data_IF_106506881422
#
_entry.id   IF_106506881422
#
_cell.length_a   1.000
_cell.length_b   1.000
_cell.length_c   1.000
_cell.angle_alpha   90.00
_cell.angle_beta   90.00
_cell.angle_gamma   90.00
#
_symmetry.space_group_name_H-M   'P 1'
#
loop_
_entity.id
_entity.type
_entity.pdbx_description
1 polymer ?
#
# COMPACT_ATOMS: atom_id res chain seq x y z
N UNK A 1 21.84 6.49 10.69
CA UNK A 1 20.48 6.46 10.31
C UNK A 1 19.42 5.07 10.49
N UNK A 2 18.70 5.68 11.46
CA UNK A 2 17.70 4.97 12.12
C UNK A 2 16.60 3.85 10.93
N UNK A 3 17.03 2.88 10.90
CA UNK A 3 16.48 1.47 9.85
C UNK A 3 15.29 1.55 10.92
N UNK A 4 13.84 2.64 11.08
CA UNK A 4 12.57 2.43 11.85
C UNK A 4 11.55 1.67 10.77
N UNK A 5 11.40 0.52 11.51
CA UNK A 5 10.39 -0.80 10.84
C UNK A 5 8.85 -0.66 11.60
N UNK A 6 7.98 0.20 10.72
CA UNK A 6 6.60 0.01 11.44
C UNK A 6 5.77 -1.77 11.07
N UNK A 7 5.28 -1.71 12.36
CA UNK A 7 4.89 -3.09 12.26
C UNK A 7 3.50 -2.68 12.20
N UNK A 8 2.43 -3.55 11.84
CA UNK A 8 0.90 -3.41 11.62
C UNK A 8 0.52 -4.94 12.16
N UNK A 9 -0.53 -5.16 12.63
CA UNK A 9 -1.63 -6.02 12.64
C UNK A 9 -2.53 -5.75 12.72
N UNK A 10 -3.05 -6.09 11.38
CA UNK A 10 -4.63 -5.63 10.60
C UNK A 10 -5.80 -7.02 11.35
N UNK A 11 -7.05 -6.25 11.08
CA UNK A 11 -8.04 -6.45 11.96
C UNK A 11 -8.03 -8.43 11.65
N UNK A 12 -7.69 -8.79 10.31
CA UNK A 12 -7.82 -10.06 10.12
C UNK A 12 -6.72 -10.94 10.52
N UNK A 13 -6.28 -10.65 11.53
CA UNK A 13 -5.16 -11.00 12.91
C UNK A 13 -3.63 -11.01 11.20
N UNK A 14 -3.61 -10.60 10.38
CA UNK A 14 -2.70 -10.69 9.84
C UNK A 14 -1.48 -9.53 10.23
N UNK A 15 -0.26 -9.77 10.38
CA UNK A 15 0.77 -8.98 10.30
C UNK A 15 1.55 -8.84 9.37
N UNK A 16 2.11 -7.50 9.24
CA UNK A 16 3.30 -7.16 8.38
C UNK A 16 4.05 -6.23 8.65
N UNK A 17 4.92 -5.99 7.90
CA UNK A 17 6.04 -4.91 8.02
C UNK A 17 5.30 -4.22 7.01
N UNK A 18 5.57 -2.59 7.18
CA UNK A 18 4.75 -1.44 6.00
C UNK A 18 6.29 -1.35 5.58
N UNK A 19 6.87 -1.07 4.18
CA UNK A 19 7.44 -0.40 3.34
C UNK A 19 7.21 1.01 3.02
N UNK A 20 8.54 1.71 3.10
CA UNK A 20 8.32 3.00 3.35
C UNK A 20 7.23 3.40 2.01
N UNK A 21 6.97 4.80 1.87
CA UNK A 21 5.71 5.27 0.54
C UNK A 21 6.73 5.76 -0.59
N UNK A 22 8.02 5.73 -0.64
CA UNK A 22 8.84 6.12 -1.79
C UNK A 22 8.93 4.87 -2.65
N UNK A 23 9.12 3.56 -1.74
CA UNK A 23 9.42 2.40 -2.69
C UNK A 23 7.53 2.31 -3.25
N UNK A 24 7.15 2.56 -3.37
CA UNK A 24 5.89 2.30 -4.14
C UNK A 24 6.25 2.40 -5.79
N UNK A 25 7.03 3.09 -6.04
CA UNK A 25 7.28 3.62 -7.25
C UNK A 25 8.23 1.86 -8.07
N UNK A 26 8.82 1.18 -7.17
CA UNK A 26 9.41 0.19 -7.53
C UNK A 26 8.36 -1.33 -7.07
N UNK A 27 7.25 -0.83 -6.38
CA UNK A 27 6.15 -1.92 -6.94
C UNK A 27 6.14 -2.73 -7.75
N UNK A 28 5.28 -4.05 -7.64
CA UNK A 28 5.43 -4.79 -8.57
C UNK A 28 3.67 -4.52 -8.71
N UNK A 29 3.36 -3.67 -10.03
CA UNK A 29 2.16 -3.11 -10.22
C UNK A 29 0.59 -4.51 -10.71
N UNK A 30 1.25 -5.72 -11.08
CA UNK A 30 1.10 -6.76 -11.16
C UNK A 30 -0.34 -7.45 -9.94
N UNK A 31 0.46 -6.87 -8.45
CA UNK A 31 0.26 -7.25 -7.48
C UNK A 31 -0.53 -6.38 -6.66
N UNK A 32 -1.40 -6.98 -5.93
CA UNK A 32 -2.56 -6.36 -5.02
C UNK A 32 -1.17 -5.57 -3.77
N UNK A 33 -1.18 -4.52 -3.85
CA UNK A 33 -1.33 -3.81 -2.21
C UNK A 33 -1.69 -3.18 -1.65
N UNK A 34 -1.45 -3.29 0.09
CA UNK A 34 -2.24 -2.57 0.67
C UNK A 34 -1.48 -1.64 1.35
N UNK A 35 -2.05 -0.32 1.16
CA UNK A 35 -1.57 1.47 1.66
C UNK A 35 -2.28 1.66 2.98
N UNK A 36 -1.40 1.81 3.62
CA UNK A 36 -1.75 2.22 4.83
C UNK A 36 -1.59 3.48 5.55
N UNK A 37 -2.60 4.38 5.72
CA UNK A 37 -2.61 5.61 5.69
C UNK A 37 -2.37 6.25 7.45
N UNK A 38 -2.21 7.54 7.79
CA UNK A 38 -1.61 7.83 8.98
C UNK A 38 -2.90 8.04 10.00
N UNK A 39 -4.05 8.14 9.46
CA UNK A 39 -5.14 8.15 9.91
C UNK A 39 -5.96 6.54 10.63
N UNK A 40 -4.58 5.59 9.92
CA UNK A 40 -5.32 4.19 10.52
C UNK A 40 -6.05 3.39 9.82
N UNK A 41 -6.66 3.88 8.84
CA UNK A 41 -6.68 3.12 7.11
C UNK A 41 -5.79 2.59 6.63
N UNK A 42 -6.79 1.52 5.62
CA UNK A 42 -6.14 1.29 5.26
C UNK A 42 -6.91 0.58 3.69
N UNK A 43 -6.26 0.83 2.34
CA UNK A 43 -6.90 0.28 1.31
C UNK A 43 -6.21 -0.43 0.43
N UNK A 44 -6.77 -1.57 -0.28
CA UNK A 44 -6.56 -2.62 -1.03
C UNK A 44 -6.72 -2.34 -2.33
N UNK A 45 -5.18 -1.81 -3.02
CA UNK A 45 -5.26 -0.92 -4.47
C UNK A 45 -4.09 -1.99 -5.53
N UNK A 46 -4.50 -2.23 -6.61
CA UNK A 46 -3.70 -2.37 -7.82
C UNK A 46 -2.74 -1.08 -8.54
N UNK A 47 -1.46 -0.91 -8.60
CA UNK A 47 -0.48 0.04 -8.58
C UNK A 47 -0.77 0.36 -10.47
N UNK A 48 -1.31 1.74 -9.88
CA UNK A 48 -1.31 2.55 -11.15
C UNK A 48 -0.30 2.74 -11.78
N UNK A 49 -0.04 4.30 -11.84
CA UNK A 49 0.69 5.05 -12.24
C UNK A 49 1.65 5.82 -11.09
N UNK A 50 2.56 5.97 -10.42
CA UNK A 50 3.56 6.68 -9.45
C UNK A 50 3.86 7.77 -9.97
N UNK A 51 3.82 9.01 -9.49
CA UNK A 51 4.37 10.69 -9.92
C UNK A 51 4.76 11.32 -9.10
N UNK A 52 6.10 10.58 -8.84
CA UNK A 52 7.09 10.96 -7.51
C UNK A 52 7.15 12.70 -7.65
N UNK A 53 7.08 13.26 -8.45
CA UNK A 53 7.44 14.99 -8.68
C UNK A 53 6.23 15.97 -8.14
N UNK A 54 5.35 14.88 -8.21
CA UNK A 54 3.44 15.57 -7.22
C UNK A 54 3.36 14.73 -6.38
N UNK A 55 4.38 13.81 -6.24
CA UNK A 55 3.80 13.74 -4.61
C UNK A 55 2.52 12.35 -4.50
N UNK A 56 2.16 11.89 -5.72
CA UNK A 56 1.04 11.40 -5.40
C UNK A 56 0.93 9.90 -6.32
N UNK A 57 0.54 8.86 -5.81
CA UNK A 57 0.22 7.68 -6.23
C UNK A 57 -1.32 7.72 -7.13
N UNK A 58 -1.32 7.30 -8.42
CA UNK A 58 -2.18 6.94 -8.91
C UNK A 58 -2.04 5.45 -9.14
N UNK A 59 -3.58 5.37 -8.81
CA UNK A 59 -4.41 4.13 -8.68
C UNK A 59 -4.82 3.65 -9.54
N UNK A 60 -4.25 2.18 -10.46
CA UNK A 60 -5.08 1.15 -11.61
C UNK A 60 -6.70 0.73 -10.97
N UNK A 61 -7.07 1.21 -10.09
CA UNK A 61 -8.61 1.03 -9.77
C UNK A 61 -9.94 1.53 -10.84
N UNK A 62 -10.40 0.66 -11.93
CA UNK A 62 -11.56 0.68 -12.53
C UNK A 62 -12.31 1.68 -11.89
N UNK A 63 -11.90 2.89 -12.00
CA UNK A 63 -13.32 3.73 -12.19
C UNK A 63 -13.89 4.79 -11.00
N UNK A 64 -13.11 4.74 -10.02
CA UNK A 64 -13.68 5.54 -8.37
C UNK A 64 -12.44 6.46 -8.04
N UNK A 65 -11.70 6.55 -7.89
CA UNK A 65 -10.28 7.54 -7.27
C UNK A 65 -9.96 8.25 -8.31
N UNK A 66 -10.86 10.08 -8.68
CA UNK A 66 -10.32 10.60 -10.02
C UNK A 66 -9.12 11.45 -8.99
N UNK A 67 -9.07 11.30 -7.90
CA UNK A 67 -7.73 12.35 -7.30
C UNK A 67 -6.88 11.03 -6.95
N UNK A 68 -5.89 11.10 -7.29
CA UNK A 68 -4.41 10.14 -6.88
C UNK A 68 -4.07 9.94 -5.35
N UNK A 69 -3.73 9.25 -4.77
CA UNK A 69 -3.37 9.00 -3.33
C UNK A 69 -1.99 9.84 -3.48
N UNK A 70 -2.14 11.02 -2.08
CA UNK A 70 -0.72 11.57 -1.74
C UNK A 70 -0.30 11.12 -1.04
N UNK A 71 1.21 10.89 -1.20
CA UNK A 71 2.36 9.80 -0.36
C UNK A 71 2.48 10.58 0.72
N UNK A 72 2.01 12.39 1.04
CA UNK A 72 1.99 12.59 2.66
C UNK A 72 1.09 11.91 3.38
N UNK A 73 -0.15 11.45 3.07
CA UNK A 73 -1.14 10.67 3.94
C UNK A 73 -0.80 9.13 4.04
N UNK A 74 0.17 8.61 3.10
CA UNK A 74 0.27 7.37 3.45
C UNK A 74 1.74 6.89 4.68
N UNK A 75 1.37 5.99 5.43
CA UNK A 75 2.47 5.81 6.37
C UNK A 75 3.32 4.55 5.88
N UNK A 76 2.86 3.85 5.45
CA UNK A 76 3.35 2.86 4.70
C UNK A 76 2.57 1.92 3.45
N UNK A 77 2.99 0.56 2.81
CA UNK A 77 2.76 -0.17 2.06
C UNK A 77 2.89 -1.60 2.61
N UNK A 78 2.21 -2.84 1.61
CA UNK A 78 2.42 -4.06 2.25
C UNK A 78 2.44 -4.53 0.47
N UNK A 79 2.91 -5.67 0.19
CA UNK A 79 2.28 -6.64 -0.26
C UNK A 79 0.95 -7.18 0.19
N UNK A 80 -0.20 -7.41 -0.22
CA UNK A 80 -1.06 -8.24 -0.13
C UNK A 80 -0.79 -9.69 -0.69
N UNK A 81 -0.84 -10.69 1.10
CA UNK A 81 -0.64 -12.33 0.10
C UNK A 81 -2.22 -12.15 -0.07
N UNK A 82 -1.84 -13.09 -1.31
CA UNK A 82 -3.66 -14.03 -1.70
C UNK A 82 -3.65 -14.82 -0.46
N UNK A 83 -4.79 -14.66 0.41
CA UNK A 83 -5.36 -15.31 1.47
C UNK A 83 -4.89 -16.49 0.93
N UNK A 84 -4.30 -17.74 1.88
CA UNK A 84 -4.11 -19.14 1.93
C UNK A 84 -5.83 -19.91 1.78
N UNK A 85 -6.08 -19.46 1.16
CA UNK A 85 -7.11 -20.39 1.09
C UNK A 85 -6.70 -22.05 1.42
N UNK A 86 -7.00 -21.88 2.70
CA UNK A 86 -6.63 -23.89 3.48
C UNK A 86 -7.89 -24.21 2.35
N UNK A 87 -6.56 -25.19 1.86
CA UNK A 87 -6.90 -26.37 1.23
C UNK A 87 -7.41 -27.37 2.40
N UNK A 88 -8.47 -27.02 2.65
CA UNK A 88 -9.45 -27.82 3.54
C UNK A 88 -9.05 -29.78 2.81
#
# INVERSE_FOLDING_TARGET
MMDYKIKVTFADGSRRVLKDPSELTTANKRREIRVVFKDGKYTDLHLGRVCPKMGIVKVSTFGLLPEGIKLDKIMGWCYKFPHKTARR
#
